data_IF_577961907793
#
_entry.id   IF_577961907793
#
_cell.length_a   1.000
_cell.length_b   1.000
_cell.length_c   1.000
_cell.angle_alpha   90.00
_cell.angle_beta   90.00
_cell.angle_gamma   90.00
#
_symmetry.space_group_name_H-M   'P 1'
#
loop_
_entity.id
_entity.type
_entity.pdbx_description
1 polymer ?
#
# COMPACT_ATOMS: atom_id res chain seq x y z
N UNK A 1 -27.15 12.52 74.81
CA UNK A 1 -27.09 13.38 73.45
C UNK A 1 -28.10 12.54 72.64
N UNK A 2 -28.73 13.74 71.70
CA UNK A 2 -30.26 13.55 71.29
C UNK A 2 -29.83 13.48 69.45
N UNK A 3 -30.33 11.79 69.03
CA UNK A 3 -30.07 11.71 67.73
C UNK A 3 -31.46 11.59 67.07
N UNK A 4 -32.14 12.48 66.50
CA UNK A 4 -33.06 13.16 65.29
C UNK A 4 -32.70 12.20 64.11
N UNK A 5 -33.88 11.43 63.50
CA UNK A 5 -34.95 11.00 62.51
C UNK A 5 -33.64 11.10 60.79
N UNK A 6 -33.95 10.32 60.49
CA UNK A 6 -34.26 9.83 59.60
C UNK A 6 -34.95 11.24 58.50
N UNK A 7 -34.41 10.91 56.98
CA UNK A 7 -34.15 11.12 55.32
C UNK A 7 -34.09 10.01 55.03
N UNK A 8 -35.24 9.87 54.34
CA UNK A 8 -35.61 8.70 53.29
C UNK A 8 -34.69 9.24 51.89
N UNK A 9 -34.07 8.34 51.22
CA UNK A 9 -33.82 8.66 49.63
C UNK A 9 -34.47 6.99 49.27
N UNK A 10 -35.13 7.33 47.82
CA UNK A 10 -35.76 6.22 47.76
C UNK A 10 -34.92 5.54 46.61
N UNK A 11 -35.24 3.87 46.98
CA UNK A 11 -34.93 2.71 46.42
C UNK A 11 -35.19 2.68 44.78
N UNK A 12 -34.28 2.89 44.05
CA UNK A 12 -34.16 2.54 42.63
C UNK A 12 -32.91 1.62 41.75
N UNK A 13 -32.82 0.94 42.46
CA UNK A 13 -31.57 0.14 41.55
C UNK A 13 -32.24 -1.07 41.07
N UNK A 14 -33.13 -0.90 40.57
CA UNK A 14 -33.86 -2.48 39.76
C UNK A 14 -32.38 -2.66 38.92
N UNK A 15 -31.90 -3.97 39.22
CA UNK A 15 -31.22 -4.48 38.02
C UNK A 15 -32.30 -4.91 37.33
N UNK A 16 -32.26 -4.61 36.20
CA UNK A 16 -32.78 -5.15 34.94
C UNK A 16 -32.10 -6.04 34.50
N UNK A 17 -31.37 -6.96 34.85
CA UNK A 17 -31.19 -8.28 33.72
C UNK A 17 -32.18 -8.42 32.44
N UNK A 18 -31.30 -7.45 32.13
CA UNK A 18 -31.76 -7.73 30.23
C UNK A 18 -30.66 -9.01 29.92
N UNK A 19 -31.06 -10.43 29.64
CA UNK A 19 -30.41 -10.69 29.20
C UNK A 19 -30.10 -10.36 27.76
N UNK A 20 -28.60 -10.11 28.04
CA UNK A 20 -27.72 -9.87 26.62
C UNK A 20 -27.54 -10.77 25.87
N UNK A 21 -28.69 -11.04 24.96
CA UNK A 21 -29.28 -11.65 23.84
C UNK A 21 -27.67 -11.93 23.03
N UNK A 22 -26.89 -13.11 23.44
CA UNK A 22 -25.69 -13.39 22.76
C UNK A 22 -25.80 -14.43 21.37
N UNK A 23 -26.54 -13.19 20.39
CA UNK A 23 -26.71 -12.98 18.82
C UNK A 23 -24.94 -12.55 18.92
N UNK A 24 -24.12 -13.50 18.18
CA UNK A 24 -22.91 -12.53 17.86
C UNK A 24 -23.20 -11.76 16.42
N UNK A 25 -22.60 -10.84 17.04
CA UNK A 25 -22.53 -9.64 15.88
C UNK A 25 -21.74 -10.02 14.50
N UNK A 26 -22.78 -10.60 13.53
CA UNK A 26 -22.51 -10.93 12.25
C UNK A 26 -20.99 -10.50 12.06
N UNK A 27 -20.01 -10.93 12.23
CA UNK A 27 -18.74 -9.67 11.37
C UNK A 27 -18.81 -9.70 9.72
N UNK A 28 -20.17 -9.69 9.25
CA UNK A 28 -20.71 -9.62 8.25
C UNK A 28 -20.49 -8.44 7.48
N UNK A 29 -20.05 -6.99 8.42
CA UNK A 29 -20.72 -5.86 8.38
C UNK A 29 -19.60 -5.02 7.53
N UNK A 30 -18.31 -5.21 7.34
CA UNK A 30 -17.35 -4.52 6.56
C UNK A 30 -17.60 -4.30 5.25
N UNK A 31 -17.49 -5.64 4.26
CA UNK A 31 -17.68 -5.26 3.16
C UNK A 31 -19.12 -4.51 2.99
N UNK A 32 -20.08 -4.62 3.59
CA UNK A 32 -21.24 -3.97 3.07
C UNK A 32 -21.60 -2.64 3.91
N UNK A 33 -20.47 -2.00 3.86
CA UNK A 33 -20.29 -0.41 4.15
C UNK A 33 -20.09 0.42 3.01
N UNK A 34 -20.92 1.17 2.84
CA UNK A 34 -20.01 2.34 1.61
C UNK A 34 -19.10 2.75 1.39
N UNK A 35 -18.52 2.43 0.11
CA UNK A 35 -17.36 2.89 -0.31
C UNK A 35 -16.47 4.22 0.45
N UNK A 36 -17.13 4.83 0.79
CA UNK A 36 -16.73 6.41 1.68
C UNK A 36 -16.54 6.24 2.44
N UNK A 37 -17.56 5.13 3.76
CA UNK A 37 -16.96 5.06 5.09
C UNK A 37 -16.22 3.99 5.04
N UNK A 38 -15.90 3.14 4.07
CA UNK A 38 -14.99 2.32 4.42
C UNK A 38 -13.19 2.98 3.86
N UNK A 39 -13.32 4.07 2.79
CA UNK A 39 -12.33 5.07 2.77
C UNK A 39 -11.79 5.91 3.50
N UNK A 40 -13.02 6.90 5.01
CA UNK A 40 -12.91 7.16 5.64
C UNK A 40 -12.29 6.40 7.33
N UNK A 41 -12.85 4.98 7.21
CA UNK A 41 -11.98 4.31 8.30
C UNK A 41 -10.50 4.30 8.19
N UNK A 42 -10.63 4.29 6.98
CA UNK A 42 -8.53 3.76 6.48
C UNK A 42 -7.81 5.21 6.65
N UNK A 43 -8.55 6.45 6.48
CA UNK A 43 -7.71 7.40 6.85
C UNK A 43 -7.11 7.30 8.20
N UNK A 44 -7.57 6.24 9.19
CA UNK A 44 -6.97 6.52 11.07
C UNK A 44 -6.45 5.10 10.95
N UNK A 45 -5.68 4.34 9.95
CA UNK A 45 -5.53 2.76 9.82
C UNK A 45 -4.08 3.18 9.09
N UNK A 46 -2.84 2.58 9.88
CA UNK A 46 -1.62 2.22 9.10
C UNK A 46 -1.69 1.80 7.72
N UNK A 47 -0.67 1.67 7.35
CA UNK A 47 -0.11 1.27 5.77
C UNK A 47 -0.45 -0.43 5.66
N UNK A 48 0.11 -0.47 7.32
CA UNK A 48 0.05 -1.74 7.70
C UNK A 48 -0.93 -2.66 7.88
N UNK A 49 -2.38 -1.78 8.39
CA UNK A 49 -3.57 -2.23 8.33
C UNK A 49 -3.90 -2.47 7.22
N UNK A 50 -3.82 -1.56 6.71
CA UNK A 50 -5.09 -1.31 5.11
C UNK A 50 -4.09 -2.45 3.66
N UNK A 51 -3.05 -3.08 4.45
CA UNK A 51 -2.53 -4.02 2.84
C UNK A 51 -3.18 -5.06 3.74
N UNK A 52 -3.50 -5.81 5.58
CA UNK A 52 -4.12 -6.62 5.74
C UNK A 52 -5.82 -6.18 5.77
N UNK A 53 -6.33 -5.94 5.28
CA UNK A 53 -7.50 -5.59 4.71
C UNK A 53 -8.08 -5.93 3.28
N UNK A 54 -6.67 -5.35 2.60
CA UNK A 54 -7.03 -5.83 1.15
C UNK A 54 -7.10 -6.82 1.19
N UNK A 55 -5.71 -7.80 1.71
CA UNK A 55 -6.09 -9.13 1.82
C UNK A 55 -7.02 -10.35 2.43
N UNK A 56 -8.34 -9.89 2.92
CA UNK A 56 -9.16 -9.91 3.83
C UNK A 56 -10.64 -10.14 2.95
N UNK A 57 -10.61 -9.65 2.33
CA UNK A 57 -11.83 -9.57 0.91
C UNK A 57 -11.36 -9.07 -0.56
N UNK A 58 -11.88 -9.79 -1.54
CA UNK A 58 -11.69 -8.76 -2.95
C UNK A 58 -12.64 -7.75 -2.92
N UNK A 59 -13.89 -7.27 -2.79
CA UNK A 59 -14.20 -5.86 -2.55
C UNK A 59 -13.36 -4.58 -1.79
N UNK A 60 -13.02 -5.43 -0.70
CA UNK A 60 -12.43 -4.34 0.10
C UNK A 60 -10.83 -4.40 -0.54
N UNK A 61 -10.27 -5.05 -1.54
CA UNK A 61 -9.15 -4.79 -2.01
C UNK A 61 -9.25 -3.81 -3.22
N UNK A 62 -10.50 -4.04 -4.10
CA UNK A 62 -11.25 -3.00 -5.03
C UNK A 62 -10.92 -1.68 -4.61
N UNK A 63 -11.85 -1.49 -3.08
CA UNK A 63 -12.25 -0.04 -2.81
C UNK A 63 -11.16 0.28 -2.45
N UNK A 64 -10.29 -0.13 -1.86
CA UNK A 64 -8.60 0.46 -1.10
C UNK A 64 -7.31 0.34 -1.76
N UNK A 65 -7.47 -0.21 -3.06
CA UNK A 65 -6.06 0.05 -3.77
C UNK A 65 -5.58 1.29 -4.30
N UNK A 66 -6.92 1.85 -4.16
CA UNK A 66 -6.29 3.60 -4.44
C UNK A 66 -5.57 4.42 -3.25
N UNK A 67 -6.34 3.48 -2.26
CA UNK A 67 -5.70 4.57 -0.68
C UNK A 67 -4.67 3.91 -0.13
N UNK A 68 -3.92 2.81 -0.49
CA UNK A 68 -2.41 2.38 0.15
C UNK A 68 -1.70 3.44 -0.81
N UNK A 69 -2.10 3.76 -2.18
CA UNK A 69 -1.09 4.35 -2.92
C UNK A 69 -1.60 6.06 -2.00
N UNK A 70 -2.94 6.75 -1.80
CA UNK A 70 -2.82 8.10 -1.75
C UNK A 70 -1.63 7.96 -0.01
N UNK A 71 -2.18 6.95 0.97
CA UNK A 71 -1.64 6.93 1.99
C UNK A 71 0.17 6.95 2.14
N UNK A 72 0.85 6.14 1.19
CA UNK A 72 2.25 6.45 0.62
C UNK A 72 2.90 7.33 0.17
N UNK A 73 2.07 8.22 -0.61
CA UNK A 73 2.40 9.31 -1.36
C UNK A 73 2.29 10.02 0.20
N UNK A 74 1.43 10.35 0.67
CA UNK A 74 0.93 11.18 1.91
C UNK A 74 1.67 10.88 2.85
N UNK A 75 2.22 9.84 3.33
CA UNK A 75 3.57 9.76 4.41
C UNK A 75 4.44 10.13 3.95
N UNK A 76 5.00 10.36 2.90
CA UNK A 76 6.27 10.95 2.33
C UNK A 76 7.30 10.03 2.96
N UNK A 77 7.16 8.89 3.49
CA UNK A 77 8.51 8.04 3.73
C UNK A 77 9.23 7.15 2.22
N UNK A 78 10.65 7.62 1.99
CA UNK A 78 11.08 7.33 1.18
C UNK A 78 10.92 5.50 0.58
N UNK A 79 11.49 4.97 1.51
CA UNK A 79 10.92 3.38 1.88
C UNK A 79 9.92 3.06 1.29
N UNK A 80 8.54 3.18 1.81
CA UNK A 80 6.97 2.90 1.47
C UNK A 80 7.09 3.24 -0.09
N UNK A 81 7.43 4.35 -0.48
CA UNK A 81 7.10 5.07 -2.14
C UNK A 81 7.98 3.76 -2.88
N UNK A 82 9.13 3.28 -2.34
CA UNK A 82 9.51 2.84 -3.35
C UNK A 82 9.00 1.18 -3.16
N UNK A 83 8.91 0.92 -2.28
CA UNK A 83 7.69 -0.80 -2.15
C UNK A 83 6.89 -0.81 -2.76
N UNK A 84 6.26 0.47 -2.83
CA UNK A 84 4.34 0.72 -3.81
C UNK A 84 5.15 0.58 -5.10
N UNK A 85 5.98 1.22 -5.52
CA UNK A 85 6.64 0.85 -6.78
C UNK A 85 6.58 -0.29 -7.32
N UNK A 86 7.79 -1.49 -6.59
CA UNK A 86 8.09 -2.42 -6.27
C UNK A 86 6.82 -3.71 -6.56
N UNK A 87 6.00 -3.13 -5.58
CA UNK A 87 5.01 -4.14 -5.76
C UNK A 87 3.81 -4.01 -6.60
N UNK A 88 3.87 -2.72 -7.24
CA UNK A 88 3.02 -2.51 -8.87
C UNK A 88 4.02 -3.39 -9.76
N UNK A 89 4.77 -3.22 -9.81
CA UNK A 89 5.63 -3.72 -10.42
C UNK A 89 5.54 -5.13 -10.64
N UNK A 90 5.21 -6.06 -9.70
CA UNK A 90 5.64 -7.75 -9.18
C UNK A 90 3.88 -7.81 -9.49
N UNK A 91 2.85 -6.89 -9.55
CA UNK A 91 1.82 -6.82 -9.51
C UNK A 91 1.45 -7.11 -11.65
N UNK A 92 2.12 -6.39 -12.49
CA UNK A 92 2.19 -6.04 -13.63
C UNK A 92 1.48 -4.72 -14.17
N UNK A 93 1.01 -3.84 -12.87
CA UNK A 93 -0.04 -2.80 -12.64
C UNK A 93 0.95 -1.41 -13.31
N UNK A 94 0.92 -1.49 -14.78
CA UNK A 94 1.29 -0.89 -15.63
C UNK A 94 0.56 0.73 -15.00
N UNK A 95 -0.51 0.83 -15.10
CA UNK A 95 -1.20 1.99 -14.95
C UNK A 95 -1.36 2.64 -13.35
N UNK A 96 -1.08 2.29 -12.37
CA UNK A 96 -0.54 2.25 -11.17
C UNK A 96 1.02 2.69 -11.50
N UNK A 97 1.79 2.06 -11.88
CA UNK A 97 3.25 2.77 -11.95
C UNK A 97 3.44 4.30 -12.51
N UNK A 98 2.50 3.93 -13.57
CA UNK A 98 2.77 5.51 -14.25
C UNK A 98 1.67 6.97 -13.42
N UNK A 99 0.90 6.15 -12.88
CA UNK A 99 0.28 7.51 -11.56
C UNK A 99 0.90 7.70 -10.82
N UNK A 100 1.81 6.33 -10.11
CA UNK A 100 2.83 6.96 -9.03
C UNK A 100 4.17 8.27 -9.20
N UNK A 101 4.21 7.46 -10.79
CA UNK A 101 5.45 8.23 -11.63
C UNK A 101 5.20 10.08 -11.49
N UNK A 102 3.89 9.93 -12.31
CA UNK A 102 3.17 11.28 -12.69
C UNK A 102 3.00 11.92 -11.06
N UNK A 103 3.00 11.17 -10.36
CA UNK A 103 2.47 11.74 -8.57
C UNK A 103 4.01 12.65 -8.39
N UNK A 104 5.19 12.02 -8.89
CA UNK A 104 6.50 12.32 -8.21
C UNK A 104 6.97 11.41 -7.27
N UNK A 105 6.60 10.43 -7.33
CA UNK A 105 7.16 9.51 -6.07
C UNK A 105 8.38 9.40 -5.98
N UNK A 106 9.00 9.58 -7.28
CA UNK A 106 10.64 9.51 -7.86
C UNK A 106 11.32 10.54 -6.70
N UNK A 107 10.53 11.83 -6.48
CA UNK A 107 11.27 12.64 -5.79
C UNK A 107 10.88 12.73 -4.28
N UNK A 108 9.75 12.24 -4.06
CA UNK A 108 9.59 11.99 -2.25
C UNK A 108 10.43 10.94 -2.43
N UNK A 109 10.76 9.75 -2.96
CA UNK A 109 11.88 8.82 -2.67
C UNK A 109 13.04 9.15 -2.58
N UNK A 110 13.35 10.68 -2.88
CA UNK A 110 14.69 11.41 -2.65
C UNK A 110 15.91 10.73 -3.55
N UNK A 111 15.33 9.57 -4.84
CA UNK A 111 16.27 8.47 -5.57
C UNK A 111 16.14 8.80 -7.04
N UNK A 112 17.22 9.08 -7.63
CA UNK A 112 17.16 9.40 -9.19
C UNK A 112 16.65 7.81 -10.01
N UNK A 113 16.80 7.33 -11.11
CA UNK A 113 15.93 6.53 -11.72
C UNK A 113 17.33 5.11 -11.68
N UNK A 114 18.71 5.66 -11.47
CA UNK A 114 19.09 4.62 -11.80
C UNK A 114 19.48 3.77 -10.74
N UNK A 115 19.42 4.46 -9.40
CA UNK A 115 19.67 3.41 -8.25
C UNK A 115 18.44 3.05 -7.78
N UNK A 116 17.11 3.14 -8.38
CA UNK A 116 15.65 2.39 -8.00
C UNK A 116 15.95 1.43 -9.45
N UNK A 117 16.08 1.46 -10.22
CA UNK A 117 16.67 -0.27 -11.39
C UNK A 117 17.63 -0.73 -10.63
N UNK A 118 18.76 -0.25 -9.90
CA UNK A 118 20.05 -0.78 -9.33
C UNK A 118 18.89 -2.00 -7.77
N UNK A 119 19.32 -1.23 -7.47
CA UNK A 119 17.61 -2.10 -6.30
C UNK A 119 16.83 -2.93 -6.78
N UNK A 120 15.93 -2.77 -7.84
CA UNK A 120 15.37 -3.49 -8.09
C UNK A 120 15.83 -4.76 -8.74
N UNK A 121 17.10 -4.79 -9.44
CA UNK A 121 17.75 -5.62 -9.95
C UNK A 121 18.31 -6.97 -8.88
N UNK A 122 18.36 -6.02 -7.87
CA UNK A 122 19.29 -6.89 -6.63
C UNK A 122 18.04 -7.62 -5.71
N UNK A 123 16.52 -6.77 -5.60
CA UNK A 123 15.59 -7.53 -5.27
C UNK A 123 14.83 -8.54 -6.36
N UNK A 124 14.64 -8.30 -7.31
CA UNK A 124 14.15 -9.31 -7.72
C UNK A 124 15.02 -9.94 -8.64
N UNK A 125 14.32 -11.79 -9.17
CA UNK A 125 14.62 -12.15 -9.42
C UNK A 125 13.78 -12.22 -11.29
N UNK A 126 13.25 -11.78 -11.58
CA UNK A 126 11.83 -11.57 -12.48
C UNK A 126 12.19 -11.02 -13.32
N UNK A 127 12.37 -11.15 -14.74
CA UNK A 127 12.78 -10.06 -15.74
C UNK A 127 11.61 -9.40 -16.00
N UNK A 128 10.41 -9.94 -15.97
CA UNK A 128 9.47 -9.82 -16.56
C UNK A 128 8.62 -8.22 -15.53
N UNK A 129 9.48 -8.61 -14.18
CA UNK A 129 9.03 -7.56 -13.26
C UNK A 129 9.74 -5.99 -13.68
N UNK A 130 11.00 -6.55 -13.67
CA UNK A 130 11.75 -5.67 -14.02
C UNK A 130 11.63 -4.65 -15.42
N UNK A 131 11.50 -5.82 -16.66
CA UNK A 131 10.72 -5.16 -17.74
C UNK A 131 9.71 -4.01 -17.81
N UNK A 132 8.24 -4.82 -16.85
CA UNK A 132 7.37 -3.78 -16.81
C UNK A 132 7.91 -2.22 -16.22
N UNK A 133 8.68 -2.56 -15.04
CA UNK A 133 8.97 -1.09 -14.33
C UNK A 133 9.92 -0.44 -15.16
N UNK A 134 10.97 -0.74 -16.03
CA UNK A 134 11.60 -0.02 -17.07
C UNK A 134 10.85 0.55 -17.64
N UNK A 135 10.28 -0.21 -18.68
CA UNK A 135 8.75 -0.12 -19.41
C UNK A 135 8.44 1.72 -19.41
N UNK A 136 7.49 1.47 -18.27
CA UNK A 136 7.18 2.53 -17.48
C UNK A 136 7.33 3.46 -17.09
N UNK A 137 9.29 3.66 -17.02
CA UNK A 137 9.78 4.80 -16.57
C UNK A 137 10.19 5.48 -18.06
N UNK A 138 10.76 4.89 -18.97
CA UNK A 138 11.40 5.32 -20.39
C UNK A 138 9.71 5.80 -20.81
N UNK A 139 8.85 5.42 -21.22
CA UNK A 139 7.32 5.38 -21.13
C UNK A 139 6.85 7.25 -21.15
N UNK A 140 7.19 7.11 -19.34
CA UNK A 140 7.12 8.33 -19.27
C UNK A 140 8.01 9.71 -18.92
N UNK A 141 9.26 8.83 -19.87
CA UNK A 141 10.42 10.07 -19.83
C UNK A 141 11.17 10.52 -18.94
N UNK A 142 10.78 9.28 -17.51
CA UNK A 142 12.42 9.84 -16.50
C UNK A 142 13.88 9.13 -16.28
N UNK A 143 13.85 8.51 -17.26
CA UNK A 143 15.09 7.68 -17.74
C UNK A 143 16.04 9.26 -18.04
N UNK A 144 17.46 9.01 -17.72
CA UNK A 144 18.30 9.71 -17.62
C UNK A 144 19.45 8.94 -18.74
N UNK A 145 20.16 9.56 -19.92
CA UNK A 145 21.16 9.24 -20.69
C UNK A 145 22.02 8.29 -19.70
N UNK A 146 22.13 7.03 -20.90
CA UNK A 146 22.99 5.70 -19.88
C UNK A 146 22.90 5.07 -18.82
N UNK A 147 21.51 5.22 -18.13
CA UNK A 147 20.89 4.99 -17.02
C UNK A 147 20.45 3.02 -17.15
N UNK A 148 19.98 3.39 -18.54
CA UNK A 148 19.57 1.54 -18.85
C UNK A 148 20.78 0.83 -18.95
N UNK A 149 22.27 1.09 -19.78
CA UNK A 149 23.34 0.86 -19.86
C UNK A 149 23.68 0.20 -18.72
N UNK A 150 23.80 1.41 -17.82
CA UNK A 150 24.51 0.92 -16.54
C UNK A 150 23.64 0.09 -15.67
N UNK A 151 22.50 -0.11 -15.54
CA UNK A 151 21.20 -1.16 -15.28
C UNK A 151 21.61 -2.79 -16.28
N UNK A 152 22.49 -2.51 -17.20
CA UNK A 152 22.31 -3.85 -18.11
C UNK A 152 23.82 -4.26 -17.62
N UNK A 153 24.92 -3.55 -17.59
CA UNK A 153 26.32 -3.84 -16.98
C UNK A 153 26.28 -4.59 -15.41
N UNK A 154 25.48 -4.17 -14.85
CA UNK A 154 24.99 -4.37 -13.64
C UNK A 154 24.60 -6.02 -13.70
N UNK A 155 23.44 -5.99 -14.45
CA UNK A 155 22.62 -7.73 -15.09
C UNK A 155 23.25 -8.29 -15.42
N UNK A 156 24.54 -8.28 -16.66
CA UNK A 156 25.76 -8.82 -16.73
C UNK A 156 26.47 -9.25 -15.94
N UNK A 157 27.03 -8.75 -14.85
CA UNK A 157 28.01 -8.68 -13.41
C UNK A 157 27.23 -9.62 -12.70
N UNK A 158 25.95 -9.78 -12.58
CA UNK A 158 25.45 -10.29 -11.59
C UNK A 158 24.77 -11.81 -12.31
N UNK A 159 25.43 -12.18 -13.61
CA UNK A 159 24.76 -13.34 -14.62
C UNK A 159 23.24 -13.68 -14.50
N UNK A 160 22.55 -12.48 -14.31
CA UNK A 160 21.24 -12.27 -14.84
C UNK A 160 21.02 -12.16 -16.40
N UNK A 161 21.13 -13.34 -17.21
CA UNK A 161 20.53 -13.15 -18.63
C UNK A 161 18.98 -12.96 -18.94
N UNK A 162 18.69 -13.50 -18.51
CA UNK A 162 16.94 -13.14 -18.41
C UNK A 162 16.58 -11.40 -18.53
N UNK A 163 17.27 -11.07 -17.48
CA UNK A 163 17.15 -9.14 -16.99
C UNK A 163 18.13 -8.62 -18.23
N UNK A 164 19.12 -9.16 -18.24
CA UNK A 164 19.59 -8.43 -19.58
C UNK A 164 19.44 -8.25 -21.14
N UNK A 165 18.62 -9.37 -21.23
CA UNK A 165 17.62 -9.96 -22.64
C UNK A 165 16.63 -8.53 -22.50
N UNK A 166 15.58 -8.72 -21.60
CA UNK A 166 15.07 -7.35 -20.85
C UNK A 166 15.06 -6.20 -21.02
N UNK A 167 16.01 -5.55 -20.50
CA UNK A 167 17.14 -4.58 -20.57
C UNK A 167 17.64 -4.00 -21.78
N UNK A 168 18.24 -4.84 -22.91
CA UNK A 168 18.34 -4.55 -24.15
C UNK A 168 17.21 -4.23 -25.18
N UNK A 169 16.31 -4.79 -24.90
CA UNK A 169 14.89 -4.09 -25.77
C UNK A 169 14.56 -2.67 -25.28
N UNK A 170 15.29 -1.97 -24.51
CA UNK A 170 14.95 -0.48 -24.11
C UNK A 170 16.13 0.21 -24.47
N UNK A 171 17.13 -0.22 -25.23
CA UNK A 171 18.57 0.97 -25.52
C UNK A 171 18.10 0.61 -27.73
N UNK A 172 17.19 0.05 -27.66
CA UNK A 172 17.37 -0.07 -29.32
C UNK A 172 15.94 0.38 -29.65
#
# INVERSE_FOLDING_TARGET
>A
MCTRQIRELPSYIQTTNNPVSKSPIPLASLPTLPAEILLEITNHLTTKDIAFLRETNRHLSNVLANRVFYSVIKSGHPTSCQEALFEAAFRDDKELIKKLIRRGILKIAGRTYSPLIEQAIYEFHDAETIGTLVGCLVEEGVTKDGAIEKAVGLAQGMEREGVVEVLVRYLE
#
